data_IF_094165583561
#
_entry.id   IF_094165583561
#
_cell.length_a   1.000
_cell.length_b   1.000
_cell.length_c   1.000
_cell.angle_alpha   90.00
_cell.angle_beta   90.00
_cell.angle_gamma   90.00
#
_symmetry.space_group_name_H-M   'P 1'
#
loop_
_entity.id
_entity.type
_entity.pdbx_description
1 polymer ?
#
# COMPACT_ATOMS: atom_id res chain seq x y z
N UNK A 1 31.41 13.84 -9.91
CA UNK A 1 31.36 13.13 -9.01
C UNK A 1 30.35 11.94 -8.94
N UNK A 2 30.43 10.89 -7.46
CA UNK A 2 29.91 9.91 -7.50
C UNK A 2 28.45 9.98 -6.23
N UNK A 3 27.95 9.59 -6.94
CA UNK A 3 26.87 8.59 -7.55
C UNK A 3 27.09 8.97 -8.93
N UNK A 4 27.00 8.54 -9.99
CA UNK A 4 27.00 9.22 -11.91
C UNK A 4 25.41 9.38 -11.96
N UNK A 5 25.46 10.58 -13.23
CA UNK A 5 23.86 10.98 -13.42
C UNK A 5 23.15 9.67 -13.80
N UNK A 6 21.74 9.66 -13.44
CA UNK A 6 20.77 8.91 -13.79
C UNK A 6 20.84 7.36 -12.78
N UNK A 7 21.88 7.50 -11.77
CA UNK A 7 21.89 6.23 -10.97
C UNK A 7 21.10 5.97 -9.94
N UNK A 8 20.27 5.23 -9.67
CA UNK A 8 19.41 4.52 -8.53
C UNK A 8 20.27 4.20 -7.61
N UNK A 9 19.63 4.86 -6.52
CA UNK A 9 20.28 4.53 -5.21
C UNK A 9 19.47 4.11 -3.97
N UNK A 10 19.76 3.37 -3.27
CA UNK A 10 19.36 2.77 -1.85
C UNK A 10 20.30 2.80 -0.90
N UNK A 11 19.88 2.55 0.32
CA UNK A 11 20.80 1.84 1.84
C UNK A 11 21.47 3.10 2.18
N UNK A 12 23.12 2.49 2.49
CA UNK A 12 24.10 3.96 2.66
C UNK A 12 24.80 3.85 1.74
N UNK A 13 25.19 4.89 1.35
CA UNK A 13 26.01 4.60 0.01
C UNK A 13 27.71 5.97 -0.01
N UNK A 14 28.37 6.02 -0.63
CA UNK A 14 29.02 6.77 -0.27
C UNK A 14 29.17 8.24 -1.43
N UNK A 15 29.23 9.22 -1.23
CA UNK A 15 28.88 10.55 -2.33
C UNK A 15 30.11 11.25 -2.20
N UNK A 16 31.13 11.45 -3.21
CA UNK A 16 32.03 11.80 -3.81
C UNK A 16 32.77 12.75 -4.69
N UNK A 17 33.56 13.82 -4.41
CA UNK A 17 33.77 14.67 -5.56
C UNK A 17 35.45 15.11 -5.28
N UNK A 18 35.68 15.10 -6.86
CA UNK A 18 37.07 16.02 -6.91
C UNK A 18 37.32 16.72 -7.26
N UNK A 19 37.98 17.93 -6.78
CA UNK A 19 38.12 19.43 -6.92
C UNK A 19 39.14 19.57 -6.84
N UNK A 20 40.18 20.59 -7.55
CA UNK A 20 41.07 21.31 -8.00
C UNK A 20 41.30 22.59 -7.55
N UNK A 21 42.38 23.08 -7.62
CA UNK A 21 42.50 24.78 -7.28
C UNK A 21 44.00 25.02 -7.64
N UNK A 22 44.70 26.05 -8.76
CA UNK A 22 45.99 26.59 -8.35
C UNK A 22 46.69 26.56 -6.90
N UNK A 23 45.58 26.93 -6.35
CA UNK A 23 46.87 27.27 -4.50
C UNK A 23 46.13 25.88 -3.34
N UNK A 24 44.95 25.56 -4.03
CA UNK A 24 44.12 24.23 -3.29
C UNK A 24 42.92 24.75 -2.63
N UNK A 25 42.40 23.56 -2.21
CA UNK A 25 40.85 23.55 -2.05
C UNK A 25 40.85 23.28 -0.47
N UNK A 26 40.33 23.88 0.52
CA UNK A 26 40.22 23.76 1.68
C UNK A 26 38.86 23.20 2.11
N UNK A 27 37.59 23.26 1.15
CA UNK A 27 36.37 22.68 1.30
C UNK A 27 35.73 22.05 0.44
N UNK A 28 34.86 20.64 0.91
CA UNK A 28 34.10 20.24 -0.09
C UNK A 28 32.79 20.07 0.18
N UNK A 29 31.78 21.18 0.14
CA UNK A 29 30.59 20.90 0.93
C UNK A 29 29.65 20.18 -0.40
N UNK A 30 28.75 18.91 0.17
CA UNK A 30 27.71 18.12 -0.77
C UNK A 30 26.49 18.83 0.03
N UNK A 31 25.80 18.42 -1.04
CA UNK A 31 24.64 19.23 -1.03
C UNK A 31 23.09 18.26 -2.22
N UNK A 32 21.84 17.94 -0.89
CA UNK A 32 20.36 17.62 -1.71
C UNK A 32 19.94 18.03 -1.80
N UNK A 33 19.32 18.56 -3.14
CA UNK A 33 18.39 19.36 -3.59
C UNK A 33 18.57 20.73 -2.94
N UNK A 34 19.60 21.45 -2.52
CA UNK A 34 20.41 22.62 -2.78
C UNK A 34 20.55 22.56 -0.85
N UNK A 35 20.13 21.45 -0.48
CA UNK A 35 19.99 21.43 1.37
C UNK A 35 21.83 20.89 1.70
N UNK A 36 22.40 21.28 2.81
CA UNK A 36 23.97 20.86 2.74
C UNK A 36 23.51 19.19 3.55
N UNK A 37 24.18 18.26 2.56
CA UNK A 37 24.27 16.77 2.86
C UNK A 37 25.39 16.56 3.54
N UNK A 38 25.01 16.27 5.29
CA UNK A 38 26.23 16.72 6.63
C UNK A 38 26.99 17.75 6.45
N UNK A 39 27.79 17.81 7.25
CA UNK A 39 29.68 18.24 7.37
C UNK A 39 30.12 18.81 6.18
N UNK A 40 30.97 19.83 5.93
CA UNK A 40 31.68 20.02 4.81
C UNK A 40 33.23 19.22 4.74
N UNK A 41 33.72 18.48 4.30
CA UNK A 41 35.20 17.69 4.27
C UNK A 41 35.87 18.57 3.84
N UNK A 42 36.42 18.72 4.72
CA UNK A 42 38.12 19.67 4.42
C UNK A 42 39.44 19.08 3.89
N UNK A 43 39.38 18.15 3.97
CA UNK A 43 40.68 17.34 2.98
C UNK A 43 39.93 16.22 1.92
N UNK A 44 41.03 16.03 1.01
CA UNK A 44 41.17 15.14 0.27
C UNK A 44 41.42 13.68 0.93
N UNK A 45 40.47 12.48 0.09
CA UNK A 45 39.67 12.44 -0.75
C UNK A 45 38.50 12.52 0.12
N UNK A 46 37.46 14.08 -1.11
CA UNK A 46 36.56 14.12 -0.69
C UNK A 46 35.57 13.46 -0.48
N UNK A 47 35.04 12.76 0.47
CA UNK A 47 33.50 11.72 0.45
C UNK A 47 33.30 12.07 2.10
N UNK A 48 31.77 11.58 1.65
CA UNK A 48 30.62 11.64 2.36
C UNK A 48 30.06 10.13 2.90
N UNK A 49 29.87 9.60 3.77
CA UNK A 49 28.69 8.29 3.82
C UNK A 49 27.37 9.51 4.24
N UNK A 50 26.19 8.56 2.71
CA UNK A 50 25.00 9.11 3.45
C UNK A 50 23.72 7.95 3.30
N UNK A 51 23.32 8.32 4.01
CA UNK A 51 21.91 7.11 4.56
C UNK A 51 20.77 7.72 3.52
N UNK A 52 20.21 7.26 2.09
CA UNK A 52 19.50 7.71 1.89
C UNK A 52 18.09 7.15 1.90
N UNK A 53 18.06 6.30 2.79
CA UNK A 53 16.30 6.40 3.46
C UNK A 53 16.18 7.47 4.51
N UNK A 54 17.10 8.06 4.93
CA UNK A 54 15.82 9.47 5.45
C UNK A 54 15.66 10.39 4.20
N UNK A 55 15.54 10.32 3.28
CA UNK A 55 15.17 10.89 2.21
C UNK A 55 14.47 10.14 1.25
N UNK A 56 13.35 11.34 0.79
CA UNK A 56 12.24 10.63 -0.17
C UNK A 56 12.33 9.61 -0.97
N UNK A 57 11.63 8.91 -1.23
CA UNK A 57 12.03 8.01 -2.56
C UNK A 57 11.80 8.62 -3.84
N UNK A 58 12.14 9.06 -4.90
CA UNK A 58 11.84 10.16 -6.33
C UNK A 58 13.09 10.77 -6.62
N UNK A 59 13.40 10.74 -7.75
CA UNK A 59 14.51 12.06 -8.41
C UNK A 59 15.48 13.29 -7.46
N UNK A 60 16.31 13.37 -7.04
CA UNK A 60 16.80 14.26 -6.34
C UNK A 60 18.11 14.86 -7.07
N UNK A 61 18.59 15.83 -6.15
CA UNK A 61 20.06 16.78 -7.25
C UNK A 61 20.92 16.37 -6.87
N UNK A 62 21.91 15.92 -6.45
CA UNK A 62 23.16 16.19 -5.94
C UNK A 62 24.07 17.44 -6.15
N UNK A 63 24.48 18.16 -5.53
CA UNK A 63 25.48 19.32 -5.82
C UNK A 63 26.92 18.94 -4.51
N UNK A 64 28.24 19.55 -5.32
CA UNK A 64 29.19 19.59 -4.22
C UNK A 64 29.74 21.24 -4.52
N UNK A 65 30.32 21.61 -3.62
CA UNK A 65 30.52 23.10 -3.85
C UNK A 65 31.83 22.96 -3.08
N UNK A 66 33.24 22.86 -3.93
CA UNK A 66 34.37 23.67 -3.37
C UNK A 66 34.50 24.87 -2.88
N UNK A 67 35.84 24.82 -1.83
CA UNK A 67 35.92 26.37 -1.83
C UNK A 67 37.67 26.35 -1.31
N UNK A 68 37.60 27.47 -1.90
CA UNK A 68 39.40 27.90 -1.81
C UNK A 68 39.96 28.33 -0.64
N UNK A 69 40.81 28.52 -0.61
CA UNK A 69 42.21 29.27 1.05
C UNK A 69 41.81 30.95 0.87
N UNK A 70 41.21 31.09 -0.39
CA UNK A 70 40.33 32.75 -0.45
C UNK A 70 39.00 32.65 -0.46
N UNK A 71 38.43 31.80 0.20
CA UNK A 71 36.95 31.49 0.15
C UNK A 71 36.07 31.77 -1.58
N UNK A 72 37.24 31.67 -2.49
CA UNK A 72 35.98 31.45 -3.60
C UNK A 72 35.63 30.11 -3.81
N UNK A 73 34.26 30.06 -4.46
CA UNK A 73 33.41 28.83 -4.69
C UNK A 73 33.24 28.70 -5.78
N UNK A 74 33.68 27.11 -5.72
CA UNK A 74 33.30 26.64 -7.82
C UNK A 74 32.57 25.28 -7.38
N UNK A 75 31.15 25.77 -7.42
CA UNK A 75 30.24 24.55 -7.78
C UNK A 75 30.67 23.72 -8.67
N UNK A 76 30.37 22.15 -8.36
CA UNK A 76 29.89 21.01 -9.89
C UNK A 76 28.83 20.89 -10.26
N UNK A 77 28.66 20.64 -11.40
CA UNK A 77 27.48 20.35 -12.28
C UNK A 77 27.24 19.68 -11.71
N UNK A 78 25.32 19.64 -11.34
CA UNK A 78 24.72 18.72 -10.68
C UNK A 78 24.29 17.66 -10.94
N UNK A 79 24.32 16.37 -10.68
CA UNK A 79 23.91 15.19 -10.61
C UNK A 79 23.10 14.37 -9.79
N UNK A 80 21.76 14.46 -11.30
CA UNK A 80 20.69 13.84 -11.06
C UNK A 80 20.72 12.41 -10.52
N UNK A 81 19.92 11.97 -9.79
CA UNK A 81 19.88 10.40 -8.82
C UNK A 81 18.59 10.08 -8.41
N UNK A 82 18.33 8.96 -8.52
CA UNK A 82 16.89 8.57 -8.08
C UNK A 82 16.69 7.74 -6.59
N UNK A 83 16.49 8.15 -5.85
CA UNK A 83 16.51 7.48 -4.85
C UNK A 83 15.31 6.25 -4.64
N UNK A 84 16.01 5.35 -4.39
CA UNK A 84 13.99 3.82 -4.46
C UNK A 84 15.25 2.79 -3.44
N UNK A 85 14.94 3.23 -2.12
CA UNK A 85 15.29 2.26 -0.73
C UNK A 85 14.34 1.04 -0.74
N UNK A 86 13.28 1.07 -1.94
CA UNK A 86 12.10 -0.08 -1.69
C UNK A 86 11.12 0.34 -0.99
N UNK A 87 9.97 -0.28 -0.51
CA UNK A 87 9.15 -0.09 0.11
C UNK A 87 9.53 -0.92 1.07
N UNK A 88 9.67 -0.88 2.59
CA UNK A 88 9.93 -1.48 3.66
C UNK A 88 8.57 -1.83 4.15
N UNK A 89 7.59 -1.70 3.37
CA UNK A 89 5.92 -1.64 3.98
C UNK A 89 5.37 -3.88 3.33
N UNK A 90 6.47 -4.64 2.86
CA UNK A 90 6.67 -5.62 3.08
C UNK A 90 7.64 -6.70 4.06
N UNK A 91 8.27 -5.56 4.78
CA UNK A 91 9.24 -5.99 6.45
C UNK A 91 8.43 -5.99 7.56
N UNK A 92 8.26 -7.18 8.33
CA UNK A 92 7.70 -7.08 9.18
C UNK A 92 6.66 -7.43 9.21
N UNK A 93 5.63 -7.92 7.87
CA UNK A 93 4.37 -8.33 7.63
C UNK A 93 4.02 -9.82 7.95
N UNK A 94 3.19 -9.76 9.12
CA UNK A 94 2.48 -10.83 10.08
C UNK A 94 1.09 -11.66 9.38
N UNK A 95 0.15 -10.52 8.46
CA UNK A 95 -0.94 -10.61 8.10
C UNK A 95 -1.29 -9.89 7.18
N UNK A 96 -1.32 -10.29 5.67
CA UNK A 96 -1.60 -8.98 4.85
C UNK A 96 -2.97 -9.77 3.65
N UNK A 97 -4.20 -9.25 4.29
CA UNK A 97 -5.88 -9.93 3.09
C UNK A 97 -6.18 -8.67 2.61
N UNK A 98 -5.84 -9.08 1.14
CA UNK A 98 -6.05 -7.66 -0.06
C UNK A 98 -7.71 -7.90 -0.16
N UNK A 99 -8.19 -8.99 -0.16
CA UNK A 99 -9.44 -9.14 -0.25
C UNK A 99 -9.72 -8.90 -1.71
N UNK A 100 -8.50 -9.60 -2.83
CA UNK A 100 -9.00 -9.59 -3.95
C UNK A 100 -9.06 -10.93 -4.47
N UNK A 101 -10.28 -11.96 -3.51
CA UNK A 101 -9.84 -13.31 -4.38
C UNK A 101 -11.67 -13.11 -5.16
N UNK A 102 -12.03 -12.05 -4.82
CA UNK A 102 -13.54 -12.04 -5.46
C UNK A 102 -14.57 -12.88 -5.38
N UNK A 103 -14.16 -13.74 -5.11
CA UNK A 103 -15.06 -15.42 -4.79
C UNK A 103 -14.56 -16.24 -3.69
N UNK A 104 -15.57 -17.00 -3.28
CA UNK A 104 -15.18 -17.97 -2.25
C UNK A 104 -15.76 -17.66 -1.03
N UNK A 105 -14.61 -18.13 0.11
CA UNK A 105 -15.24 -18.11 1.69
C UNK A 105 -13.79 -17.91 2.27
N UNK A 106 -13.08 -17.48 1.79
CA UNK A 106 -11.76 -17.62 1.93
C UNK A 106 -10.76 -16.01 1.33
N UNK A 107 -10.00 -15.89 2.12
CA UNK A 107 -9.05 -14.07 2.39
C UNK A 107 -7.49 -15.09 2.40
N UNK A 108 -7.29 -15.21 1.21
CA UNK A 108 -5.57 -15.86 1.28
C UNK A 108 -4.82 -14.18 1.67
N UNK A 109 -3.64 -14.78 2.79
CA UNK A 109 -2.53 -14.12 3.28
C UNK A 109 -1.47 -13.88 2.85
N UNK A 110 -1.38 -12.96 2.05
CA UNK A 110 -0.80 -12.45 1.18
C UNK A 110 0.67 -12.11 1.55
N UNK A 111 1.14 -12.29 3.18
CA UNK A 111 2.34 -11.89 3.81
C UNK A 111 3.50 -13.32 3.35
N UNK A 112 2.47 -13.97 3.39
CA UNK A 112 3.84 -15.08 3.49
C UNK A 112 3.51 -16.33 4.86
N UNK A 113 2.75 -15.50 5.88
CA UNK A 113 2.98 -16.29 7.17
C UNK A 113 1.85 -17.59 7.32
N UNK A 114 0.91 -17.77 6.17
CA UNK A 114 0.07 -18.70 6.24
C UNK A 114 -1.59 -18.31 6.89
N UNK A 115 -1.46 -17.01 7.48
CA UNK A 115 -2.62 -16.65 8.56
C UNK A 115 -3.90 -16.80 7.62
N UNK A 116 -3.98 -17.80 6.90
CA UNK A 116 -5.37 -17.63 5.61
C UNK A 116 -6.78 -17.33 6.72
N UNK A 117 -7.66 -16.55 6.31
CA UNK A 117 -8.50 -16.04 6.95
C UNK A 117 -9.91 -16.77 6.51
N UNK A 118 -11.15 -16.68 7.26
CA UNK A 118 -12.41 -17.30 6.97
C UNK A 118 -13.06 -16.34 6.69
N UNK A 119 -14.34 -16.45 5.76
CA UNK A 119 -15.46 -15.75 5.78
C UNK A 119 -16.13 -16.40 6.70
N UNK A 120 -17.20 -15.35 7.24
CA UNK A 120 -17.97 -16.32 8.30
C UNK A 120 -19.65 -15.56 8.01
N UNK A 121 -20.63 -16.06 8.45
CA UNK A 121 -21.82 -16.03 7.91
C UNK A 121 -21.86 -15.16 6.38
N UNK A 122 -21.37 -15.04 5.49
CA UNK A 122 -21.59 -14.37 4.10
C UNK A 122 -20.93 -13.13 3.95
N UNK A 123 -20.01 -12.62 4.45
CA UNK A 123 -19.55 -11.20 3.58
C UNK A 123 -19.96 -11.20 2.16
N UNK A 124 -19.58 -10.12 1.20
CA UNK A 124 -19.99 -9.99 0.12
C UNK A 124 -19.13 -9.59 -0.67
N UNK A 125 -18.55 -10.23 -1.75
CA UNK A 125 -17.18 -9.70 -2.54
C UNK A 125 -18.16 -8.47 -3.09
N UNK A 126 -17.23 -7.24 -3.41
CA UNK A 126 -17.85 -5.84 -3.64
C UNK A 126 -16.38 -5.33 -4.22
N UNK A 127 -16.86 -4.02 -5.08
CA UNK A 127 -15.51 -3.21 -5.54
C UNK A 127 -15.09 -2.64 -4.24
N UNK A 128 -13.57 -2.66 -4.39
CA UNK A 128 -12.77 -1.57 -3.04
C UNK A 128 -12.13 -0.58 -3.11
N UNK A 129 -11.72 -0.40 -2.32
CA UNK A 129 -10.32 0.70 -2.95
C UNK A 129 -9.34 0.36 -3.79
N UNK A 130 -9.00 -0.65 -3.42
CA UNK A 130 -8.28 -1.59 -4.56
C UNK A 130 -8.53 -2.92 -5.17
N UNK A 131 -9.19 -2.89 -6.51
CA UNK A 131 -9.45 -4.02 -7.19
C UNK A 131 -11.50 -4.55 -6.42
N UNK A 132 -10.94 -5.49 -5.38
CA UNK A 132 -12.19 -5.94 -4.76
C UNK A 132 -12.09 -5.75 -3.08
N UNK A 133 -13.07 -5.81 -2.25
CA UNK A 133 -12.84 -6.03 -0.89
C UNK A 133 -14.07 -7.02 -0.67
N UNK A 134 -14.44 -7.02 1.04
CA UNK A 134 -15.48 -7.51 1.55
C UNK A 134 -16.43 -6.79 2.02
N UNK A 135 -17.90 -6.66 1.84
CA UNK A 135 -19.04 -6.02 2.43
C UNK A 135 -19.24 -6.85 3.21
N UNK A 136 -19.74 -6.27 4.62
CA UNK A 136 -20.37 -6.20 5.72
C UNK A 136 -21.87 -6.09 6.35
N UNK A 137 -22.71 -6.78 6.94
CA UNK A 137 -24.11 -6.22 7.10
C UNK A 137 -24.20 -5.24 8.37
N UNK A 138 -23.43 -5.18 9.19
CA UNK A 138 -23.36 -4.96 10.36
C UNK A 138 -24.00 -5.62 11.55
N UNK A 139 -24.71 -7.29 11.12
CA UNK A 139 -25.13 -7.78 11.56
C UNK A 139 -24.83 -9.30 12.07
N UNK A 140 -24.55 -10.11 11.26
CA UNK A 140 -24.05 -11.03 11.80
C UNK A 140 -22.56 -11.43 10.96
N UNK A 141 -22.11 -10.75 9.74
CA UNK A 141 -20.54 -11.17 9.01
C UNK A 141 -20.10 -10.43 9.45
N UNK A 142 -18.71 -11.87 9.13
CA UNK A 142 -17.43 -10.72 9.90
C UNK A 142 -16.00 -12.07 9.02
N UNK A 143 -15.07 -11.28 8.92
CA UNK A 143 -13.93 -12.64 8.77
C UNK A 143 -12.99 -12.81 9.87
N UNK A 144 -12.57 -14.45 10.15
CA UNK A 144 -11.77 -14.78 11.40
C UNK A 144 -10.48 -15.11 10.48
N UNK A 145 -9.76 -14.74 11.36
CA UNK A 145 -8.51 -15.60 11.23
C UNK A 145 -7.50 -16.47 12.74
N UNK A 146 -7.31 -17.68 12.28
CA UNK A 146 -6.91 -18.14 14.04
C UNK A 146 -5.79 -17.55 14.37
N UNK A 147 -5.78 -18.03 15.91
CA UNK A 147 -4.93 -17.10 16.78
C UNK A 147 -3.37 -17.96 16.50
N UNK A 148 -2.58 -17.24 16.53
CA UNK A 148 -1.12 -17.25 16.26
C UNK A 148 -0.40 -16.51 16.86
N UNK A 149 0.91 -16.75 17.65
CA UNK A 149 1.52 -15.94 18.57
C UNK A 149 2.02 -14.98 17.65
N UNK A 150 2.67 -14.88 16.38
CA UNK A 150 2.71 -13.58 15.63
C UNK A 150 1.75 -12.69 15.23
N UNK A 151 0.28 -12.84 15.72
CA UNK A 151 -0.79 -11.95 15.64
C UNK A 151 -0.63 -10.77 17.18
N UNK A 152 -0.04 -11.71 18.05
CA UNK A 152 0.46 -10.89 19.26
C UNK A 152 1.31 -9.95 19.31
N UNK A 153 1.25 -9.35 18.18
CA UNK A 153 2.46 -8.46 17.74
C UNK A 153 2.51 -7.40 18.73
N UNK A 154 4.04 -6.83 19.09
CA UNK A 154 4.44 -5.95 19.90
C UNK A 154 5.82 -5.43 19.44
N UNK A 155 6.35 -4.95 19.05
CA UNK A 155 5.32 -3.57 18.14
C UNK A 155 4.28 -3.97 17.23
N UNK A 156 3.47 -3.26 17.11
CA UNK A 156 2.34 -3.06 16.06
C UNK A 156 2.41 -2.29 15.42
N UNK A 157 1.87 -2.85 14.25
CA UNK A 157 1.05 -2.23 12.82
C UNK A 157 -0.23 -2.45 12.77
N UNK A 158 -1.11 -2.21 12.34
CA UNK A 158 -2.35 -2.81 12.09
C UNK A 158 -3.13 -1.20 11.17
N UNK A 159 -3.18 -1.83 10.18
CA UNK A 159 -3.71 -0.80 8.60
C UNK A 159 -4.63 -1.40 7.97
N UNK A 160 -6.16 -0.61 7.28
CA UNK A 160 -6.75 -1.17 6.60
C UNK A 160 -7.43 -0.12 6.14
N UNK A 161 -7.96 0.05 4.81
CA UNK A 161 -8.94 0.83 4.22
C UNK A 161 -10.19 0.23 4.85
N UNK A 162 -10.63 1.04 4.83
CA UNK A 162 -12.42 1.18 5.86
C UNK A 162 -13.63 2.28 5.10
N UNK A 163 -14.47 1.79 4.25
CA UNK A 163 -15.70 2.30 3.91
C UNK A 163 -16.93 2.46 4.77
N UNK A 164 -17.35 3.30 5.69
CA UNK A 164 -18.65 2.85 6.35
C UNK A 164 -19.06 3.95 7.01
N UNK A 165 -20.81 3.84 7.38
CA UNK A 165 -21.66 4.72 7.81
C UNK A 165 -22.70 4.46 9.20
N UNK A 166 -21.35 3.59 9.92
CA UNK A 166 -21.93 3.12 11.37
C UNK A 166 -22.00 4.64 12.20
N UNK A 167 -23.02 4.52 13.01
CA UNK A 167 -23.18 5.81 13.63
C UNK A 167 -23.82 5.44 15.15
N UNK A 168 -23.79 3.97 15.68
CA UNK A 168 -24.01 3.54 16.69
C UNK A 168 -23.82 2.24 17.18
N UNK A 169 -23.32 1.55 18.44
CA UNK A 169 -22.89 0.74 18.76
C UNK A 169 -20.88 0.60 18.65
N UNK A 170 -20.84 -0.67 18.77
CA UNK A 170 -19.01 -0.70 18.99
C UNK A 170 -19.12 -1.26 18.18
N UNK A 171 -18.46 -1.35 16.83
CA UNK A 171 -18.24 -2.48 16.08
C UNK A 171 -16.72 -2.75 15.21
N UNK A 172 -16.35 -3.83 15.48
CA UNK A 172 -14.89 -3.40 15.63
C UNK A 172 -14.38 -3.89 14.39
N UNK A 173 -13.28 -3.51 13.81
CA UNK A 173 -13.11 -3.47 12.15
C UNK A 173 -11.73 -3.93 11.94
N UNK A 174 -10.25 -3.98 12.65
CA UNK A 174 -9.32 -5.10 13.50
C UNK A 174 -9.60 -5.16 14.32
N UNK A 175 -9.73 -6.44 15.22
CA UNK A 175 -9.81 -6.68 16.40
C UNK A 175 -9.17 -8.31 16.64
N UNK A 176 -8.18 -8.33 18.03
CA UNK A 176 -7.84 -9.55 18.52
C UNK A 176 -8.27 -9.52 19.96
N UNK A 177 -9.43 -8.82 20.46
CA UNK A 177 -10.00 -8.44 21.60
C UNK A 177 -11.21 -9.02 21.85
N UNK A 178 -11.41 -9.58 23.41
CA UNK A 178 -12.86 -10.31 23.74
C UNK A 178 -13.14 -9.31 24.75
N UNK A 179 -14.33 -9.06 24.55
CA UNK A 179 -14.84 -7.88 25.65
C UNK A 179 -14.52 -8.41 27.03
N UNK A 180 -14.04 -7.39 27.88
CA UNK A 180 -13.18 -7.49 29.20
C UNK A 180 -12.45 -8.25 29.65
N UNK A 181 -11.42 -8.52 28.44
CA UNK A 181 -10.37 -9.55 28.64
C UNK A 181 -9.00 -8.49 28.93
N UNK A 182 -9.49 -7.82 28.73
CA UNK A 182 -8.01 -6.22 29.17
C UNK A 182 -7.06 -7.07 28.30
N UNK A 183 -7.30 -7.92 27.14
CA UNK A 183 -5.83 -8.40 26.55
C UNK A 183 -6.47 -8.55 25.25
N UNK A 184 -5.20 -7.61 24.38
CA UNK A 184 -5.16 -7.83 23.02
C UNK A 184 -5.06 -6.26 22.40
N UNK A 185 -5.72 -6.02 21.13
CA UNK A 185 -5.56 -4.64 20.76
C UNK A 185 -7.56 -4.46 19.51
N UNK A 186 -7.30 -3.50 19.34
CA UNK A 186 -9.08 -2.94 18.33
C UNK A 186 -8.72 -1.57 17.65
N UNK A 187 -8.83 -1.89 16.29
CA UNK A 187 -9.58 -0.34 15.54
C UNK A 187 -11.20 -0.45 15.68
N UNK A 188 -11.53 0.40 15.85
CA UNK A 188 -12.87 0.07 16.02
C UNK A 188 -13.67 1.14 15.71
N UNK A 189 -15.57 1.24 15.39
CA UNK A 189 -15.92 2.28 15.66
C UNK A 189 -17.05 2.48 16.79
N UNK A 190 -16.62 3.56 17.81
CA UNK A 190 -17.61 3.98 18.67
C UNK A 190 -18.83 4.80 18.79
N UNK A 191 -20.17 4.51 18.38
CA UNK A 191 -21.36 5.84 18.14
C UNK A 191 -20.89 6.33 17.16
N UNK A 192 -20.49 6.35 16.07
CA UNK A 192 -19.39 6.90 14.78
C UNK A 192 -18.59 7.83 14.73
N UNK A 193 -17.78 7.29 16.29
CA UNK A 193 -16.19 7.69 16.31
C UNK A 193 -15.37 6.59 15.88
N UNK A 194 -14.31 6.84 15.19
CA UNK A 194 -12.73 5.85 15.24
C UNK A 194 -12.42 6.32 16.32
N UNK A 195 -12.06 4.60 16.99
CA UNK A 195 -11.05 4.90 18.26
C UNK A 195 -9.93 3.19 18.01
N UNK A 196 -9.04 3.56 18.76
CA UNK A 196 -8.35 2.45 18.80
C UNK A 196 -7.67 2.19 20.00
N UNK A 197 -7.19 1.12 20.59
CA UNK A 197 -6.63 0.41 22.01
C UNK A 197 -5.79 -0.63 21.90
N UNK A 198 -4.48 -0.89 22.75
CA UNK A 198 -3.44 -2.04 22.96
C UNK A 198 -3.52 -2.27 24.54
N UNK A 199 -4.23 -3.48 24.48
CA UNK A 199 -4.27 -3.83 26.01
C UNK A 199 -3.23 -4.56 26.31
N UNK A 200 -1.77 -4.65 26.87
CA UNK A 200 -1.09 -5.85 27.28
C UNK A 200 -1.39 -6.96 28.43
N UNK A 201 -2.15 -6.38 29.35
CA UNK A 201 -3.01 -6.83 29.95
C UNK A 201 -3.31 -5.51 31.21
N UNK A 202 -4.35 -5.43 32.33
CA UNK A 202 -5.15 -4.82 32.85
C UNK A 202 -3.78 -3.77 33.50
N UNK A 203 -2.81 -3.62 33.86
CA UNK A 203 -2.09 -3.01 34.30
C UNK A 203 -1.11 -2.13 33.38
N UNK A 204 -0.75 -2.46 32.04
CA UNK A 204 -0.30 -2.07 31.10
C UNK A 204 -1.19 -1.99 29.66
N UNK A 205 -1.07 -0.84 29.53
CA UNK A 205 -2.45 -0.26 28.26
C UNK A 205 -2.17 1.08 27.21
N UNK A 206 -2.47 1.00 26.02
CA UNK A 206 -2.47 2.07 25.65
C UNK A 206 -3.94 2.58 25.50
N UNK A 207 -4.72 2.96 26.25
CA UNK A 207 -6.46 2.84 26.44
C UNK A 207 -6.91 4.35 27.09
N UNK A 208 -5.81 5.51 27.35
CA UNK A 208 -6.59 6.82 27.63
C UNK A 208 -7.43 6.57 29.11
N UNK A 209 -8.59 5.38 29.61
CA UNK A 209 -9.49 5.28 30.24
C UNK A 209 -10.88 5.23 29.84
N UNK A 210 -11.07 5.45 27.99
CA UNK A 210 -12.11 6.13 27.85
C UNK A 210 -13.03 4.34 27.05
N UNK A 211 -13.96 4.46 26.93
CA UNK A 211 -14.27 3.09 25.71
C UNK A 211 -14.09 3.75 24.56
N UNK A 212 -13.93 4.63 24.42
CA UNK A 212 -13.17 5.17 22.46
C UNK A 212 -11.69 5.87 22.80
N UNK A 213 -10.70 5.99 23.03
CA UNK A 213 -9.77 6.27 22.70
C UNK A 213 -9.09 6.91 21.74
N UNK A 214 -8.73 7.83 21.29
CA UNK A 214 -8.08 8.89 20.19
C UNK A 214 -9.95 9.39 19.89
N UNK A 215 -11.26 9.09 20.08
CA UNK A 215 -12.36 9.59 19.73
C UNK A 215 -12.90 10.47 18.38
N UNK A 216 -12.23 10.24 17.19
CA UNK A 216 -12.42 11.27 16.04
C UNK A 216 -13.56 11.01 14.96
N UNK A 217 -14.24 11.47 15.63
CA UNK A 217 -15.24 11.77 14.29
C UNK A 217 -15.33 11.97 12.86
N UNK A 218 -16.24 11.50 12.24
CA UNK A 218 -16.21 12.29 10.50
C UNK A 218 -15.62 11.27 9.76
N UNK A 219 -15.52 9.81 9.84
CA UNK A 219 -15.03 8.78 9.30
C UNK A 219 -15.61 7.51 8.92
N UNK A 220 -17.08 7.84 8.92
CA UNK A 220 -18.17 7.36 9.37
C UNK A 220 -19.20 8.09 7.96
N UNK A 221 -18.22 8.78 7.30
CA UNK A 221 -18.85 9.71 6.07
C UNK A 221 -19.48 8.65 4.95
N UNK A 222 -19.11 7.09 4.61
CA UNK A 222 -19.42 6.65 3.74
C UNK A 222 -18.38 6.39 2.78
N UNK A 223 -17.17 7.33 2.72
CA UNK A 223 -15.84 7.77 2.06
C UNK A 223 -14.87 6.40 2.17
N UNK A 224 -13.81 6.01 1.90
CA UNK A 224 -12.80 5.12 1.65
C UNK A 224 -11.94 6.20 2.59
N UNK A 225 -11.56 5.59 3.89
CA UNK A 225 -10.51 6.33 4.82
C UNK A 225 -9.10 4.81 4.96
N UNK A 226 -7.90 5.42 4.97
CA UNK A 226 -7.18 4.46 5.20
C UNK A 226 -6.44 4.65 6.53
N UNK A 227 -6.99 4.04 7.57
CA UNK A 227 -6.23 3.83 9.55
C UNK A 227 -5.30 2.82 9.22
N UNK A 228 -4.18 3.63 10.23
CA UNK A 228 -3.31 3.04 10.73
C UNK A 228 -3.05 3.18 12.13
N UNK A 229 -2.78 2.16 13.09
CA UNK A 229 -2.79 2.57 14.20
C UNK A 229 -1.47 1.71 14.73
N UNK A 230 -0.74 2.63 15.20
CA UNK A 230 0.55 2.05 15.21
C UNK A 230 0.55 2.09 16.50
N UNK A 231 1.75 0.90 17.29
CA UNK A 231 2.32 0.67 18.91
C UNK A 231 3.55 0.99 18.77
N UNK A 232 4.71 1.54 19.74
CA UNK A 232 5.84 0.93 19.69
C UNK A 232 6.23 1.34 21.44
N UNK A 233 7.09 1.44 21.97
CA UNK A 233 7.71 2.04 23.22
C UNK A 233 7.32 3.01 24.12
N UNK A 234 6.87 3.96 22.57
CA UNK A 234 7.20 4.87 23.27
C UNK A 234 5.09 5.64 23.41
N UNK A 235 4.29 4.27 23.05
CA UNK A 235 2.41 4.42 23.17
C UNK A 235 2.24 4.10 21.82
N UNK A 236 0.66 4.89 21.81
CA UNK A 236 0.11 4.16 20.50
C UNK A 236 -0.27 5.65 19.93
N UNK A 237 -0.34 5.19 18.01
CA UNK A 237 -0.51 6.61 17.53
C UNK A 237 -1.88 6.16 16.47
N UNK A 238 -2.80 6.84 16.29
CA UNK A 238 -3.64 6.78 15.08
C UNK A 238 -3.52 7.47 14.02
N UNK A 239 -3.65 7.12 12.81
CA UNK A 239 -3.12 7.82 11.66
C UNK A 239 -4.47 7.62 10.61
N UNK A 240 -4.58 8.31 10.09
CA UNK A 240 -5.92 8.55 8.93
C UNK A 240 -5.28 9.38 7.56
N UNK A 241 -5.72 8.16 6.63
CA UNK A 241 -5.18 9.25 5.44
C UNK A 241 -4.09 9.67 5.40
N UNK A 242 -3.01 8.78 5.57
CA UNK A 242 -1.77 8.91 5.96
C UNK A 242 -1.07 10.01 6.90
N UNK A 243 -1.83 10.77 7.71
CA UNK A 243 -2.23 12.02 8.71
C UNK A 243 -1.84 11.34 10.17
N UNK A 244 -0.90 11.91 11.04
CA UNK A 244 -1.12 11.70 12.48
C UNK A 244 -2.15 12.68 12.98
N UNK A 245 -3.33 11.56 13.99
CA UNK A 245 -5.03 12.26 14.23
C UNK A 245 -4.38 12.16 15.67
N UNK A 246 -3.88 11.61 16.60
CA UNK A 246 -3.24 11.64 17.70
C UNK A 246 -2.82 10.37 18.46
N UNK A 247 -1.86 10.63 19.64
CA UNK A 247 -0.77 9.85 20.35
C UNK A 247 -1.73 9.62 21.31
N UNK A 248 -1.25 8.41 22.49
CA UNK A 248 -1.31 8.32 23.69
C UNK A 248 0.01 7.15 24.09
N UNK A 249 0.06 7.66 25.48
CA UNK A 249 1.27 7.14 25.96
C UNK A 249 0.77 5.87 26.53
N UNK A 250 2.23 4.95 26.88
CA UNK A 250 1.72 3.77 27.69
C UNK A 250 0.77 4.38 28.89
N UNK A 251 -0.28 3.20 29.90
CA UNK A 251 0.06 3.56 31.61
C UNK A 251 0.98 1.72 31.40
N UNK A 252 1.76 1.55 32.45
CA UNK A 252 2.27 1.03 32.57
C UNK A 252 3.27 -0.03 32.10
N UNK A 253 3.48 -0.66 31.58
CA UNK A 253 5.48 -1.20 30.90
C UNK A 253 4.84 -1.68 29.15
N UNK A 254 5.39 -1.14 28.56
CA UNK A 254 4.91 -1.85 27.03
C UNK A 254 5.28 -3.00 26.77
N UNK A 255 4.79 -3.86 25.78
CA UNK A 255 4.84 -5.29 25.81
C UNK A 255 3.77 -6.04 24.94
N UNK A 256 4.20 -7.19 24.58
CA UNK A 256 3.25 -8.35 23.65
C UNK A 256 2.14 -8.75 24.13
N UNK A 257 0.66 -8.53 24.34
CA UNK A 257 -0.26 -9.45 24.60
C UNK A 257 -0.41 -10.77 25.00
N UNK A 258 -1.01 -11.31 25.52
CA UNK A 258 -1.17 -12.93 25.43
C UNK A 258 -2.16 -13.81 25.18
N UNK A 259 -3.44 -13.00 24.52
CA UNK A 259 -4.42 -13.25 24.13
C UNK A 259 -4.33 -14.54 23.38
N UNK A 260 -5.76 -15.39 23.23
CA UNK A 260 -5.56 -16.32 22.76
C UNK A 260 -7.12 -15.95 21.80
N UNK A 261 -7.47 -14.90 21.55
CA UNK A 261 -8.69 -14.79 21.13
C UNK A 261 -8.30 -14.62 19.04
N UNK A 262 -8.91 -15.40 18.34
CA UNK A 262 -8.91 -15.24 16.65
C UNK A 262 -8.86 -14.02 16.85
N UNK A 263 -8.17 -13.30 15.59
CA UNK A 263 -8.16 -12.12 14.69
C UNK A 263 -9.43 -12.00 13.99
N UNK A 264 -10.53 -11.23 14.67
CA UNK A 264 -11.59 -10.57 13.62
C UNK A 264 -11.54 -9.12 12.60
N UNK A 265 -12.13 -9.65 11.60
CA UNK A 265 -12.37 -8.28 10.90
C UNK A 265 -13.66 -7.88 10.62
N UNK A 266 -14.53 -6.99 10.90
CA UNK A 266 -15.82 -6.18 11.11
C UNK A 266 -16.48 -6.90 12.53
N UNK A 267 -15.76 -7.16 13.89
CA UNK A 267 -17.03 -7.56 14.23
C UNK A 267 -15.37 -7.86 15.65
N UNK A 268 -16.63 -7.05 16.88
CA UNK A 268 -15.98 -7.24 18.03
C UNK A 268 -16.83 -8.08 19.42
N UNK A 269 -16.45 -9.26 19.42
CA UNK A 269 -17.29 -10.47 19.79
C UNK A 269 -16.98 -9.90 21.46
N UNK A 270 -18.42 -10.55 22.14
CA UNK A 270 -18.73 -10.62 23.25
C UNK A 270 -18.90 -9.33 23.92
N UNK A 271 -19.19 -8.38 22.75
CA UNK A 271 -19.23 -6.82 23.28
C UNK A 271 -20.89 -6.57 24.03
N UNK A 272 -21.12 -6.36 25.28
CA UNK A 272 -22.51 -6.04 25.68
C UNK A 272 -23.38 -5.28 25.47
N UNK A 273 -23.16 -4.63 24.69
CA UNK A 273 -23.57 -3.62 23.48
C UNK A 273 -24.31 -4.26 22.16
N UNK A 274 -25.50 -4.14 21.37
CA UNK A 274 -25.68 -4.34 20.20
C UNK A 274 -24.86 -3.48 19.95
N UNK A 275 -24.48 -3.83 18.24
CA UNK A 275 -23.53 -2.95 17.35
C UNK A 275 -22.48 -3.69 17.37
N UNK A 276 -21.85 -4.90 17.60
CA UNK A 276 -20.79 -5.51 17.14
C UNK A 276 -20.18 -5.82 16.58
N UNK A 277 -20.68 -5.98 15.33
CA UNK A 277 -20.65 -6.24 13.65
C UNK A 277 -20.17 -4.66 13.12
N UNK A 278 -19.78 -4.49 12.07
CA UNK A 278 -19.05 -3.17 10.97
C UNK A 278 -20.08 -3.45 10.39
N UNK A 279 -21.03 -2.56 9.85
CA UNK A 279 -21.73 -2.13 8.52
C UNK A 279 -20.84 -1.18 7.37
N UNK A 280 -20.45 -1.74 6.62
CA UNK A 280 -19.63 -1.38 5.69
C UNK A 280 -18.56 -2.09 4.82
N UNK A 281 -17.04 -1.61 3.84
CA UNK A 281 -16.36 -2.28 3.14
C UNK A 281 -15.00 -2.02 3.76
N UNK A 282 -14.74 -3.42 3.87
CA UNK A 282 -12.99 -3.34 4.09
C UNK A 282 -12.22 -3.80 3.23
N UNK A 283 -11.31 -3.22 2.63
CA UNK A 283 -10.04 -3.68 1.97
C UNK A 283 -8.21 -3.36 2.07
N UNK A 284 -7.34 -3.84 1.98
CA UNK A 284 -6.16 -4.27 2.16
C UNK A 284 -5.26 -4.24 3.18
N UNK A 285 -6.23 -5.47 4.09
CA UNK A 285 -6.46 -5.43 5.96
C UNK A 285 -4.24 -5.74 5.89
N UNK A 286 -3.83 -4.97 6.97
CA UNK A 286 -2.62 -5.56 7.38
C UNK A 286 -2.36 -5.47 8.41
N UNK A 287 -1.20 -6.82 9.52
CA UNK A 287 -0.78 -6.71 10.52
C UNK A 287 0.62 -6.45 10.51
N UNK A 288 1.45 -5.89 11.02
CA UNK A 288 3.22 -5.51 11.23
C UNK A 288 3.06 -5.88 12.45
N UNK A 289 4.53 -6.88 12.54
CA UNK A 289 5.21 -6.95 13.85
C UNK A 289 5.89 -6.16 14.16
N UNK A 290 6.01 -4.82 13.84
CA UNK A 290 6.84 -3.67 13.85
C UNK A 290 6.16 -2.08 14.17
N UNK A 291 6.36 -1.02 14.47
CA UNK A 291 5.65 0.38 14.01
C UNK A 291 6.20 0.92 12.79
N UNK A 292 5.36 1.18 11.77
CA UNK A 292 5.81 1.75 10.92
C UNK A 292 6.18 3.13 11.31
N UNK A 293 6.88 3.68 10.59
CA UNK A 293 7.31 4.92 11.14
C UNK A 293 6.44 6.23 10.03
N UNK A 294 6.26 7.06 10.37
CA UNK A 294 5.21 8.26 9.34
C UNK A 294 5.56 8.54 8.23
N UNK A 295 6.46 8.21 7.52
CA UNK A 295 7.04 8.04 5.92
C UNK A 295 6.25 6.72 5.31
N UNK A 296 6.21 5.49 5.97
CA UNK A 296 5.94 4.08 5.71
C UNK A 296 4.43 4.38 6.01
N UNK A 297 3.67 5.12 6.70
CA UNK A 297 2.32 5.15 6.75
C UNK A 297 1.68 5.99 5.84
N UNK A 298 2.62 6.75 5.33
CA UNK A 298 2.16 7.93 4.01
C UNK A 298 2.47 7.24 2.85
N UNK A 299 3.49 6.48 2.77
CA UNK A 299 3.58 5.37 1.61
C UNK A 299 2.64 4.00 1.60
N UNK A 300 2.19 4.04 2.80
CA UNK A 300 1.62 2.60 2.52
C UNK A 300 -0.07 3.15 1.87
N UNK A 301 -0.59 4.34 2.77
CA UNK A 301 -1.83 5.42 2.22
C UNK A 301 -1.38 5.58 0.19
N UNK A 302 -0.19 6.16 -0.03
CA UNK A 302 0.05 6.97 -1.54
C UNK A 302 0.31 5.28 -2.61
N UNK A 303 0.83 4.48 -1.94
CA UNK A 303 0.97 2.73 -2.53
C UNK A 303 -0.51 2.37 -3.10
N UNK A 304 -1.14 2.49 -2.21
CA UNK A 304 -2.89 2.02 -2.40
C UNK A 304 -3.86 3.57 -2.87
N UNK A 305 -3.28 4.75 -3.09
CA UNK A 305 -3.72 5.04 -4.23
C UNK A 305 -3.68 5.46 -5.51
N UNK A 306 -3.23 4.61 -5.64
CA UNK A 306 -1.87 4.02 -6.92
C UNK A 306 -3.52 3.30 -7.96
N UNK A 307 -3.51 3.64 -8.79
CA UNK A 307 -4.43 2.60 -10.15
C UNK A 307 -3.55 0.97 -10.26
N UNK A 308 -4.54 0.33 -10.60
CA UNK A 308 -4.01 -0.97 -10.78
C UNK A 308 -2.69 -0.85 -11.69
N UNK A 309 -1.40 -1.37 -11.25
CA UNK A 309 -0.34 -1.97 -11.82
C UNK A 309 0.05 -2.95 -12.50
N UNK A 310 0.09 -3.03 -13.27
CA UNK A 310 0.58 -4.25 -14.63
C UNK A 310 1.75 -4.79 -14.10
N UNK A 311 2.04 -5.87 -13.59
CA UNK A 311 3.29 -6.96 -12.79
C UNK A 311 4.01 -7.01 -14.00
N UNK A 312 3.85 -7.01 -14.67
CA UNK A 312 4.88 -7.46 -16.19
C UNK A 312 5.80 -6.55 -16.82
N UNK A 313 6.39 -7.32 -17.74
CA UNK A 313 7.63 -6.39 -18.00
C UNK A 313 7.21 -5.46 -18.71
N UNK A 314 7.89 -4.10 -18.53
CA UNK A 314 7.95 -2.87 -19.60
C UNK A 314 7.65 -3.44 -20.78
N UNK A 315 7.02 -2.57 -21.79
CA UNK A 315 6.53 -2.69 -22.63
C UNK A 315 7.62 -2.32 -23.61
N UNK A 316 9.10 -2.78 -24.12
CA UNK A 316 9.85 -1.97 -24.71
C UNK A 316 9.46 -2.07 -26.16
N UNK A 317 9.80 -1.23 -27.04
CA UNK A 317 9.48 -1.17 -28.24
C UNK A 317 10.39 -2.22 -29.08
N UNK A 318 11.49 -2.61 -28.41
CA UNK A 318 11.87 -3.56 -29.37
C UNK A 318 12.04 -5.00 -29.04
N UNK A 319 11.24 -5.63 -28.31
CA UNK A 319 10.67 -6.46 -27.86
C UNK A 319 9.99 -7.35 -28.95
N UNK A 320 10.47 -8.73 -29.10
CA UNK A 320 9.45 -9.62 -30.21
C UNK A 320 8.72 -10.30 -29.75
N UNK A 321 8.82 -10.19 -28.07
CA UNK A 321 7.56 -11.71 -27.49
C UNK A 321 6.68 -10.76 -26.59
N UNK A 322 5.63 -10.33 -27.10
CA UNK A 322 4.34 -9.97 -25.94
C UNK A 322 4.13 -11.21 -25.14
N UNK A 323 4.36 -11.51 -23.92
CA UNK A 323 4.21 -12.67 -22.89
C UNK A 323 2.45 -12.68 -22.58
N UNK A 324 2.04 -14.11 -22.89
CA UNK A 324 0.78 -14.18 -22.35
C UNK A 324 0.44 -13.74 -21.13
N UNK A 325 1.42 -13.47 -20.26
CA UNK A 325 1.49 -12.89 -18.72
C UNK A 325 0.71 -11.69 -18.73
N UNK A 326 1.32 -10.97 -20.29
CA UNK A 326 0.46 -9.55 -20.16
C UNK A 326 -0.96 -9.83 -20.87
N UNK A 327 -1.75 -10.39 -21.29
CA UNK A 327 -3.03 -10.64 -21.62
C UNK A 327 -3.82 -11.63 -20.47
N UNK A 328 -3.34 -11.99 -19.30
CA UNK A 328 -3.74 -12.69 -18.26
C UNK A 328 -4.01 -11.74 -17.20
N UNK A 329 -3.47 -10.58 -17.40
CA UNK A 329 -3.25 -9.51 -15.97
C UNK A 329 -4.40 -8.41 -16.40
N UNK A 330 -4.57 -8.15 -18.34
CA UNK A 330 -5.71 -7.36 -18.64
C UNK A 330 -7.15 -7.89 -18.84
N UNK A 331 -6.78 -9.43 -19.22
CA UNK A 331 -8.49 -10.15 -18.82
C UNK A 331 -8.90 -9.66 -17.00
N UNK A 332 -8.16 -10.32 -16.20
CA UNK A 332 -8.38 -10.08 -15.27
C UNK A 332 -8.70 -8.60 -14.39
N UNK A 333 -8.21 -7.55 -15.41
CA UNK A 333 -8.51 -6.23 -14.52
C UNK A 333 -10.11 -5.94 -15.74
N UNK A 334 -10.40 -6.26 -16.93
CA UNK A 334 -11.21 -6.09 -17.66
C UNK A 334 -12.60 -6.98 -17.08
N UNK A 335 -12.07 -8.21 -16.11
CA UNK A 335 -13.39 -9.31 -15.35
C UNK A 335 -13.85 -8.06 -14.48
N UNK A 336 -12.77 -7.47 -13.38
CA UNK A 336 -12.75 -6.95 -12.88
C UNK A 336 -14.01 -5.66 -13.02
N UNK A 337 -13.24 -5.41 -13.57
CA UNK A 337 -14.40 -3.97 -14.23
C UNK A 337 -15.93 -4.20 -14.58
N UNK A 338 -15.86 -5.66 -16.19
CA UNK A 338 -17.01 -6.31 -16.27
C UNK A 338 -18.24 -6.30 -14.79
N UNK A 339 -17.63 -6.85 -13.87
CA UNK A 339 -18.38 -6.90 -12.63
C UNK A 339 -18.99 -5.61 -12.55
N UNK A 340 -18.23 -4.50 -12.08
CA UNK A 340 -18.47 -3.75 -11.64
C UNK A 340 -19.72 -2.46 -12.58
N UNK A 341 -19.45 -3.15 -14.00
CA UNK A 341 -20.04 -2.69 -14.97
C UNK A 341 -21.45 -3.14 -15.18
N UNK A 342 -22.41 -4.20 -13.95
CA UNK A 342 -23.27 -5.41 -14.05
C UNK A 342 -22.81 -6.20 -15.05
N UNK A 343 -22.15 -6.26 -16.26
CA UNK A 343 -21.94 -7.22 -17.15
C UNK A 343 -21.97 -8.74 -16.89
N UNK A 344 -22.26 -9.59 -17.64
CA UNK A 344 -22.07 -10.93 -17.70
C UNK A 344 -19.88 -10.97 -17.91
N UNK A 345 -19.64 -12.07 -17.38
CA UNK A 345 -18.45 -12.50 -17.61
C UNK A 345 -18.01 -13.00 -19.01
N UNK A 346 -17.13 -12.13 -19.46
CA UNK A 346 -16.60 -12.26 -21.09
C UNK A 346 -15.74 -13.51 -21.64
N UNK A 347 -16.67 -14.24 -22.50
CA UNK A 347 -16.12 -15.53 -22.81
C UNK A 347 -14.67 -15.55 -24.03
N UNK A 348 -13.80 -15.69 -23.81
CA UNK A 348 -12.78 -15.50 -24.58
C UNK A 348 -12.63 -16.76 -25.32
N UNK A 349 -12.22 -16.58 -26.29
CA UNK A 349 -12.15 -17.90 -27.44
C UNK A 349 -10.97 -18.81 -27.17
N UNK A 350 -10.17 -18.56 -26.17
CA UNK A 350 -9.11 -19.15 -25.73
C UNK A 350 -8.91 -19.19 -24.98
N UNK A 351 -9.62 -19.94 -23.52
CA UNK A 351 -9.51 -19.51 -22.06
C UNK A 351 -8.27 -20.31 -21.63
N UNK A 352 -7.56 -21.26 -22.03
CA UNK A 352 -6.38 -21.77 -21.42
C UNK A 352 -5.18 -20.56 -22.46
N UNK A 353 -4.93 -19.94 -21.43
CA UNK A 353 -3.44 -19.07 -21.84
C UNK A 353 -2.09 -19.55 -21.09
N UNK A 354 -1.12 -20.40 -21.72
CA UNK A 354 0.12 -20.86 -20.74
C UNK A 354 1.56 -19.69 -21.08
N UNK A 355 1.79 -18.86 -19.76
CA UNK A 355 2.89 -18.26 -20.19
C UNK A 355 4.18 -18.79 -20.56
N UNK A 356 4.89 -18.21 -21.83
CA UNK A 356 5.76 -18.66 -22.25
C UNK A 356 5.49 -19.49 -23.70
N UNK A 357 3.95 -20.42 -24.13
CA UNK A 357 3.77 -21.14 -24.84
C UNK A 357 2.80 -20.67 -25.80
N UNK A 358 1.79 -19.76 -25.26
CA UNK A 358 1.21 -19.32 -26.14
C UNK A 358 1.32 -18.26 -26.63
N UNK A 359 1.38 -17.73 -28.21
CA UNK A 359 1.63 -16.83 -29.23
C UNK A 359 0.42 -16.24 -28.67
N UNK A 360 0.94 -14.83 -28.57
CA UNK A 360 -0.11 -13.30 -28.29
C UNK A 360 -0.85 -12.82 -30.23
N UNK A 361 -2.33 -12.85 -30.39
CA UNK A 361 -2.32 -13.13 -31.76
C UNK A 361 -3.28 -11.58 -31.71
N UNK A 362 -3.56 -11.13 -32.59
CA UNK A 362 -4.86 -9.94 -32.60
C UNK A 362 -5.95 -10.22 -32.10
N UNK A 363 -6.31 -11.78 -32.45
CA UNK A 363 -7.76 -12.07 -31.57
C UNK A 363 -7.64 -11.77 -30.20
N UNK A 364 -6.66 -11.80 -29.52
CA UNK A 364 -6.94 -11.57 -28.41
C UNK A 364 -6.54 -9.94 -28.11
N UNK A 365 -5.96 -9.16 -28.55
CA UNK A 365 -6.92 -7.51 -28.77
C UNK A 365 -8.32 -7.44 -29.39
N UNK A 366 -8.63 -7.87 -29.73
CA UNK A 366 -10.07 -7.55 -30.54
C UNK A 366 -10.95 -8.35 -29.36
N UNK A 367 -10.50 -9.32 -28.75
CA UNK A 367 -11.59 -9.72 -27.41
C UNK A 367 -11.52 -8.64 -26.41
N UNK A 368 -10.23 -8.19 -25.94
CA UNK A 368 -10.02 -7.21 -24.84
C UNK A 368 -10.45 -5.88 -25.52
N UNK A 369 -10.46 -5.48 -26.42
CA UNK A 369 -11.03 -3.97 -26.92
C UNK A 369 -12.32 -4.20 -26.95
N UNK A 370 -13.57 -5.53 -27.39
CA UNK A 370 -14.56 -5.57 -27.18
C UNK A 370 -15.04 -6.09 -25.54
N UNK A 371 -14.09 -6.42 -24.97
CA UNK A 371 -14.80 -6.56 -23.47
C UNK A 371 -14.64 -5.14 -22.76
N UNK A 372 -13.79 -4.67 -22.97
CA UNK A 372 -13.61 -3.42 -22.19
C UNK A 372 -14.62 -2.31 -22.90
N UNK A 373 -14.80 -1.81 -24.20
CA UNK A 373 -15.32 -1.48 -25.16
C UNK A 373 -17.24 -0.90 -24.08
N UNK A 374 -17.53 -2.63 -24.12
CA UNK A 374 -18.87 -3.04 -23.37
C UNK A 374 -18.73 -2.57 -22.49
N UNK A 375 -17.84 -2.54 -20.94
CA UNK A 375 -17.65 -2.04 -19.53
C UNK A 375 -17.82 -0.58 -20.08
N UNK A 376 -17.23 0.47 -21.12
CA UNK A 376 -17.05 1.70 -20.92
C UNK A 376 -18.74 2.48 -21.52
N UNK A 377 -18.84 1.22 -21.97
CA UNK A 377 -20.70 1.76 -22.90
C UNK A 377 -21.91 1.52 -21.17
N UNK A 378 -21.33 0.27 -20.95
CA UNK A 378 -22.04 -0.26 -19.28
C UNK A 378 -21.96 1.20 -18.32
N UNK A 379 -20.59 2.11 -18.16
CA UNK A 379 -20.63 2.98 -17.28
C UNK A 379 -21.13 4.70 -17.97
N UNK A 380 -21.78 4.39 -18.97
CA UNK A 380 -22.35 5.48 -19.55
C UNK A 380 -21.21 6.92 -20.24
N UNK A 381 -19.45 5.90 -20.51
CA UNK A 381 -18.39 6.53 -20.62
C UNK A 381 -18.07 6.45 -22.15
N UNK A 382 -17.49 7.56 -22.76
CA UNK A 382 -16.71 7.52 -23.91
C UNK A 382 -15.94 6.67 -24.37
N UNK A 383 -16.39 5.60 -25.31
CA UNK A 383 -15.32 4.58 -25.76
C UNK A 383 -13.63 4.64 -26.03
N UNK A 384 -13.19 4.25 -25.20
CA UNK A 384 -11.26 4.59 -25.86
C UNK A 384 -11.18 4.25 -27.54
N UNK A 385 -10.30 5.65 -28.30
CA UNK A 385 -9.63 5.30 -29.17
C UNK A 385 -8.48 4.72 -29.20
N UNK A 386 -8.18 4.10 -30.39
CA UNK A 386 -7.23 3.15 -30.58
C UNK A 386 -6.18 3.80 -31.65
N UNK A 387 -4.83 4.32 -31.74
CA UNK A 387 -4.44 4.59 -33.02
C UNK A 387 -4.35 3.50 -33.79
N UNK A 388 -4.69 2.10 -34.08
CA UNK A 388 -5.01 1.05 -34.89
C UNK A 388 -6.30 0.37 -34.78
N UNK A 389 -7.36 1.33 -35.23
CA UNK A 389 -9.07 0.90 -34.85
C UNK A 389 -8.84 -0.48 -35.79
N UNK A 390 -8.03 -0.61 -37.12
CA UNK A 390 -8.58 -1.75 -37.71
C UNK A 390 -7.92 -2.97 -38.02
N UNK A 391 -7.12 -3.47 -37.09
CA UNK A 391 -6.25 -4.03 -36.89
C UNK A 391 -7.06 -5.59 -37.03
N UNK A 392 -6.55 -6.65 -38.06
CA UNK A 392 -6.96 -7.80 -39.13
C UNK A 392 -6.28 -8.64 -38.15
N UNK A 393 -6.78 -9.86 -38.53
CA UNK A 393 -6.46 -11.16 -38.26
C UNK A 393 -5.65 -11.48 -38.60
N UNK A 394 -4.48 -11.80 -38.41
CA UNK A 394 -2.77 -11.94 -39.28
C UNK A 394 -1.76 -10.60 -39.31
N UNK A 395 -2.77 -9.54 -38.45
CA UNK A 395 -1.49 -8.57 -38.47
C UNK A 395 -0.27 -9.03 -36.87
N UNK A 396 1.14 -8.20 -37.03
CA UNK A 396 1.62 -8.41 -36.24
C UNK A 396 1.28 -7.31 -34.99
N UNK A 397 0.98 -8.14 -33.59
CA UNK A 397 0.75 -7.26 -32.35
C UNK A 397 2.04 -6.63 -31.72
N UNK A 398 1.27 -4.96 -31.98
CA UNK A 398 2.98 -4.11 -31.32
C UNK A 398 2.26 -3.91 -29.97
N UNK A 399 3.80 -3.67 -29.34
CA UNK A 399 3.69 -3.51 -27.87
C UNK A 399 2.37 -1.89 -27.67
N UNK A 400 2.24 -1.12 -28.45
CA UNK A 400 1.32 -0.11 -28.58
C UNK A 400 -0.10 -0.24 -28.46
N UNK A 401 -0.42 -1.53 -28.63
CA UNK A 401 -1.66 -1.95 -28.66
C UNK A 401 -2.19 -2.21 -27.11
N UNK A 402 -0.76 -3.10 -26.94
CA UNK A 402 -1.57 -2.86 -25.09
C UNK A 402 -1.26 -2.23 -24.37
N UNK A 403 -0.04 -1.11 -24.54
CA UNK A 403 0.13 0.21 -23.84
C UNK A 403 -1.43 1.09 -23.46
N UNK A 404 -2.11 0.80 -24.99
CA UNK A 404 -3.42 1.50 -25.18
C UNK A 404 -4.67 0.98 -24.32
N UNK A 405 -4.54 -0.60 -24.24
CA UNK A 405 -5.79 -1.17 -23.64
C UNK A 405 -5.24 -1.33 -22.03
N UNK A 406 -4.31 -1.19 -21.54
CA UNK A 406 -3.83 -0.68 -20.51
C UNK A 406 -4.01 0.89 -19.98
N UNK A 407 -4.07 1.55 -21.05
CA UNK A 407 -4.10 3.21 -19.89
C UNK A 407 -5.82 3.23 -20.58
N UNK A 408 -6.63 2.49 -21.10
CA UNK A 408 -7.84 2.24 -21.26
C UNK A 408 -8.63 1.65 -19.90
N UNK A 409 -7.88 0.77 -19.37
CA UNK A 409 -8.33 0.35 -18.06
C UNK A 409 -7.87 1.06 -16.98
N UNK A 410 -6.72 1.47 -16.97
CA UNK A 410 -6.75 2.57 -15.77
C UNK A 410 -7.27 3.83 -16.05
N UNK A 411 -8.18 4.20 -16.77
CA UNK A 411 -8.78 5.36 -16.70
C UNK A 411 -10.31 5.28 -16.33
N UNK A 412 -10.79 3.84 -16.29
CA UNK A 412 -11.64 3.27 -15.59
C UNK A 412 -12.12 2.98 -13.93
N UNK A 413 -10.81 3.43 -13.81
CA UNK A 413 -10.21 2.57 -12.50
C UNK A 413 -10.15 4.52 -11.48
#
# INVERSE_FOLDING_TARGET
MTPTAGATISGTLTVAANATDNMGVVGVQFKLDGVNLGAEVTAAPYAASWNTTTAVNGPHTLTAVARDVAGNLGPAAPVSVTIANGTTLNTGLVGYWKFDEGTGLTAIDASGSGNTATLMNGPTWTTGKLNFALAFDGLTNYVTVPSTAALNAYPLTAAVWIKTNATSGVNGIVNKYVANSFNGYQVFMNNGNLCAWYLRDLSSSVYGGSGCPFNLPGYNDNQWHHVAFVVDASGGKLYVDGFLKGSLPWAGTPGAPTTSQPLHLAHYPQGASSGEYLPGVLDDVRIYNRALSPTEVSELYAATASTFAFTDDPLIPQSIAIKAAHITELRSAIASLRALGTLAPFTWTDPTLTPGTTPFRTLHVLELRTALNQVYQSLGRAVPTYTDPTIVAGQMVRAVHIAELRAAVQALQ
#
